data_IF_917421912170
#
_entry.id   IF_917421912170
#
_cell.length_a   1.000
_cell.length_b   1.000
_cell.length_c   1.000
_cell.angle_alpha   90.00
_cell.angle_beta   90.00
_cell.angle_gamma   90.00
#
_symmetry.space_group_name_H-M   'P 1'
#
loop_
_entity.id
_entity.type
_entity.pdbx_description
1 polymer ?
#
# COMPACT_ATOMS: atom_id res chain seq x y z
N UNK A 1 -5.35 -26.97 -20.89
CA UNK A 1 -4.53 -27.77 -21.08
C UNK A 1 -5.10 -28.51 -19.37
N UNK A 2 -6.33 -29.41 -19.15
CA UNK A 2 -6.60 -29.71 -17.62
C UNK A 2 -5.24 -30.38 -17.31
N UNK A 3 -4.91 -30.44 -15.92
CA UNK A 3 -3.86 -31.28 -15.14
C UNK A 3 -4.92 -32.64 -14.82
N UNK A 4 -4.21 -33.40 -15.35
CA UNK A 4 -4.71 -34.81 -14.87
C UNK A 4 -4.35 -34.89 -13.56
N UNK A 5 -4.74 -34.81 -12.72
CA UNK A 5 -4.31 -35.34 -11.30
C UNK A 5 -4.65 -36.98 -11.36
N UNK A 6 -3.39 -37.36 -10.38
CA UNK A 6 -3.54 -38.86 -10.31
C UNK A 6 -5.27 -38.81 -9.70
N UNK A 7 -5.74 -40.36 -9.89
CA UNK A 7 -6.50 -40.86 -9.10
C UNK A 7 -6.06 -41.23 -8.01
N UNK A 8 -6.53 -40.45 -6.73
CA UNK A 8 -6.20 -40.59 -5.33
C UNK A 8 -5.89 -41.85 -4.80
N UNK A 9 -7.36 -42.79 -5.89
CA UNK A 9 -7.40 -44.33 -4.63
C UNK A 9 -6.10 -45.28 -4.79
N UNK A 10 -5.49 -45.20 -6.16
CA UNK A 10 -4.78 -46.05 -5.99
C UNK A 10 -3.15 -45.86 -5.72
N UNK A 11 -2.83 -44.60 -5.17
CA UNK A 11 -1.43 -44.31 -4.63
C UNK A 11 -1.22 -45.45 -3.20
N UNK A 12 0.12 -46.01 -2.48
CA UNK A 12 0.24 -46.88 -1.33
C UNK A 12 -0.05 -45.39 -0.61
N UNK A 13 -0.21 -45.57 0.80
CA UNK A 13 -0.15 -44.77 1.52
C UNK A 13 1.36 -43.91 2.12
N UNK A 14 2.07 -44.73 2.46
CA UNK A 14 3.38 -44.22 2.22
C UNK A 14 4.48 -43.44 1.28
N UNK A 15 3.69 -43.27 -0.18
CA UNK A 15 3.95 -42.70 -1.38
C UNK A 15 3.20 -41.53 -1.43
N UNK A 16 2.37 -41.74 -1.08
CA UNK A 16 1.79 -40.61 -0.84
C UNK A 16 2.34 -39.03 -0.11
N UNK A 17 2.47 -39.67 1.45
CA UNK A 17 3.09 -39.13 2.60
C UNK A 17 4.89 -38.91 1.85
N UNK A 18 4.98 -39.48 1.06
CA UNK A 18 6.29 -39.01 0.58
C UNK A 18 6.18 -38.11 -0.39
N UNK A 19 5.26 -38.17 -1.27
CA UNK A 19 5.27 -37.03 -2.19
C UNK A 19 4.76 -35.58 -1.44
N UNK A 20 3.83 -35.65 -0.67
CA UNK A 20 3.57 -34.90 0.14
C UNK A 20 4.73 -34.08 0.98
N UNK A 21 5.35 -34.80 1.73
CA UNK A 21 6.76 -34.16 2.50
C UNK A 21 7.40 -33.53 1.17
N UNK A 22 7.68 -33.71 0.20
CA UNK A 22 8.30 -33.27 -1.34
C UNK A 22 7.58 -32.06 -1.23
N UNK A 23 6.30 -31.77 -1.65
CA UNK A 23 5.56 -31.00 -2.46
C UNK A 23 5.72 -29.53 -1.29
N UNK A 24 5.19 -30.29 0.07
CA UNK A 24 5.16 -29.14 0.97
C UNK A 24 6.50 -28.27 1.47
N UNK A 25 7.72 -29.08 0.88
CA UNK A 25 8.97 -28.54 1.36
C UNK A 25 9.45 -27.81 0.58
N UNK A 26 9.08 -27.87 -0.47
CA UNK A 26 8.98 -27.50 -2.32
C UNK A 26 7.98 -25.68 -1.94
N UNK A 27 6.81 -26.27 -1.68
CA UNK A 27 6.08 -25.09 -1.21
C UNK A 27 6.61 -24.16 -0.23
N UNK A 28 7.17 -24.60 0.57
CA UNK A 28 7.50 -23.88 1.50
C UNK A 28 8.85 -23.29 1.24
N UNK A 29 9.94 -23.60 0.72
CA UNK A 29 10.77 -23.11 0.34
C UNK A 29 10.40 -21.52 -0.92
N UNK A 30 9.93 -22.12 -1.71
CA UNK A 30 9.27 -20.82 -2.38
C UNK A 30 8.28 -19.91 -1.87
N UNK A 31 7.98 -19.77 -1.09
CA UNK A 31 7.42 -18.74 0.03
C UNK A 31 8.39 -18.37 0.71
N UNK A 32 9.44 -19.00 1.15
CA UNK A 32 10.35 -18.30 1.80
C UNK A 32 11.10 -17.74 0.98
N UNK A 33 11.54 -17.81 -0.24
CA UNK A 33 12.35 -17.26 -1.30
C UNK A 33 11.93 -15.83 -1.39
N UNK A 34 10.25 -16.21 -1.89
CA UNK A 34 9.43 -14.96 -2.07
C UNK A 34 9.18 -14.00 -1.02
N UNK A 35 9.22 -14.32 0.04
CA UNK A 35 9.15 -13.15 1.30
C UNK A 35 10.58 -12.56 1.61
N UNK A 36 11.52 -13.15 0.99
CA UNK A 36 12.69 -12.70 1.50
C UNK A 36 13.40 -12.03 0.13
N UNK A 37 12.88 -12.17 -1.14
CA UNK A 37 13.46 -11.35 -2.04
C UNK A 37 12.84 -10.34 -1.47
N UNK A 38 14.11 -9.51 -2.18
CA UNK A 38 14.05 -7.64 -2.44
C UNK A 38 12.69 -7.06 -3.40
N UNK A 39 12.82 -8.02 -4.40
CA UNK A 39 11.10 -7.93 -5.27
C UNK A 39 10.30 -7.83 -4.35
N UNK A 40 9.68 -9.21 -3.81
CA UNK A 40 8.68 -9.37 -2.79
C UNK A 40 8.49 -8.50 -1.57
N UNK A 41 9.40 -7.80 -0.83
CA UNK A 41 9.47 -7.09 -0.12
C UNK A 41 9.00 -5.51 -0.39
N UNK A 42 9.83 -4.91 -1.87
CA UNK A 42 9.43 -3.68 -2.48
C UNK A 42 7.68 -4.01 -2.86
N UNK A 43 7.30 -5.08 -3.58
CA UNK A 43 5.57 -5.05 -3.70
C UNK A 43 5.10 -5.31 -2.58
N UNK A 44 5.17 -5.67 -1.39
CA UNK A 44 4.69 -5.91 -0.08
C UNK A 44 4.35 -3.82 0.49
N UNK A 45 5.55 -3.60 0.33
CA UNK A 45 5.84 -2.25 1.03
C UNK A 45 4.79 -1.02 -0.57
N UNK A 46 5.05 -1.34 -1.46
CA UNK A 46 3.85 -0.58 -2.52
C UNK A 46 2.89 -1.36 -2.17
N UNK A 47 1.96 -2.37 -1.69
CA UNK A 47 0.95 -2.52 -1.71
C UNK A 47 0.32 -1.92 -0.34
N UNK A 48 1.06 -1.72 0.95
CA UNK A 48 0.85 -1.29 1.91
C UNK A 48 0.46 0.34 1.56
N UNK A 49 1.33 0.83 1.27
CA UNK A 49 1.48 2.28 0.46
C UNK A 49 0.34 2.28 -0.08
N UNK A 50 -0.11 2.14 -0.75
CA UNK A 50 -0.71 1.95 -1.73
C UNK A 50 -1.92 2.16 -1.36
N UNK A 51 -2.71 0.98 -0.13
CA UNK A 51 -3.69 0.76 0.27
C UNK A 51 -4.22 1.47 0.97
N UNK A 52 -2.76 2.22 2.14
CA UNK A 52 -3.37 3.42 2.85
C UNK A 52 -3.44 4.76 2.20
N UNK A 53 -2.68 5.02 0.69
CA UNK A 53 -3.33 6.13 0.36
C UNK A 53 -4.80 6.25 -0.66
N UNK A 54 -5.14 5.23 -0.57
CA UNK A 54 -6.43 4.40 -1.51
C UNK A 54 -7.21 4.85 -0.01
N UNK A 55 -7.35 4.31 0.94
CA UNK A 55 -7.85 4.50 2.24
C UNK A 55 -8.15 5.70 2.76
N UNK A 56 -7.07 6.51 2.75
CA UNK A 56 -7.21 7.97 3.22
C UNK A 56 -7.70 8.75 1.76
N UNK A 57 -7.71 8.50 0.65
CA UNK A 57 -8.35 9.11 -0.40
C UNK A 57 -9.94 8.92 -0.21
N UNK A 58 -10.34 7.81 -0.15
CA UNK A 58 -11.49 7.07 0.02
C UNK A 58 -12.31 7.85 1.27
N UNK A 59 -11.54 7.93 1.67
CA UNK A 59 -12.09 8.34 3.72
C UNK A 59 -12.20 10.50 3.41
N UNK A 60 -10.88 11.03 2.65
CA UNK A 60 -11.45 12.40 2.45
C UNK A 60 -12.38 12.99 1.36
N UNK A 61 -12.46 11.50 0.18
CA UNK A 61 -13.05 12.10 -1.17
C UNK A 61 -14.71 11.71 0.01
N UNK A 62 -15.11 10.72 0.93
CA UNK A 62 -16.32 10.39 1.47
C UNK A 62 -16.57 12.35 2.33
N UNK A 63 -15.62 12.99 2.74
CA UNK A 63 -15.59 13.88 3.47
C UNK A 63 -15.92 14.93 2.57
N UNK A 64 -15.97 14.87 1.26
CA UNK A 64 -16.19 16.14 0.21
C UNK A 64 -18.04 16.60 0.27
N UNK A 65 -18.19 16.66 1.25
CA UNK A 65 -19.45 17.55 1.56
C UNK A 65 -19.72 18.35 2.51
N UNK A 66 -21.21 19.72 2.14
CA UNK A 66 -20.83 20.55 2.73
C UNK A 66 -21.28 20.71 4.09
N UNK A 67 -21.29 19.41 4.45
CA UNK A 67 -21.89 19.62 6.12
C UNK A 67 -20.50 18.80 6.94
N UNK A 68 -20.75 19.28 8.29
CA UNK A 68 -19.45 19.01 9.48
C UNK A 68 -19.43 17.47 9.90
N UNK A 69 -18.35 17.14 9.31
CA UNK A 69 -18.09 15.17 9.30
C UNK A 69 -16.62 14.85 10.73
N UNK A 70 -16.34 14.09 11.07
CA UNK A 70 -15.33 13.31 11.67
C UNK A 70 -14.01 13.47 10.99
N UNK A 71 -13.54 13.92 10.09
CA UNK A 71 -12.67 14.24 8.69
C UNK A 71 -12.41 15.80 8.76
N UNK A 72 -13.48 16.48 8.92
CA UNK A 72 -13.27 18.50 8.54
C UNK A 72 -12.53 18.75 8.89
N UNK A 73 -11.63 18.61 10.78
CA UNK A 73 -10.54 19.12 10.81
C UNK A 73 -9.18 18.35 9.85
N UNK A 74 -9.32 17.21 9.45
CA UNK A 74 -8.45 16.79 8.44
C UNK A 74 -8.63 17.69 7.02
N UNK A 75 -9.74 18.28 6.93
CA UNK A 75 -9.74 18.47 5.36
C UNK A 75 -9.01 19.89 5.50
N UNK A 76 -9.73 20.84 6.69
CA UNK A 76 -9.22 22.00 6.94
C UNK A 76 -7.61 22.28 7.59
N UNK A 77 -7.12 21.50 7.87
CA UNK A 77 -5.63 20.90 8.63
C UNK A 77 -4.40 20.72 6.72
N UNK A 78 -5.22 19.83 5.93
CA UNK A 78 -5.03 19.93 4.21
C UNK A 78 -5.28 21.29 3.70
N UNK A 79 -6.01 22.03 3.83
CA UNK A 79 -6.44 23.07 3.44
C UNK A 79 -5.30 24.04 3.55
N UNK A 80 -5.23 24.43 5.05
CA UNK A 80 -4.55 25.15 5.67
C UNK A 80 -2.54 24.59 5.06
N UNK A 81 -2.18 23.73 4.80
CA UNK A 81 -1.07 23.24 4.84
C UNK A 81 -0.86 23.48 3.22
N UNK A 82 -1.92 23.81 2.11
CA UNK A 82 -1.68 23.78 0.68
C UNK A 82 -1.35 25.47 0.87
N UNK A 83 -2.70 25.93 1.42
CA UNK A 83 -2.49 27.79 1.31
C UNK A 83 -0.98 28.11 2.09
N UNK A 84 -0.66 27.20 3.17
CA UNK A 84 0.78 27.74 3.05
C UNK A 84 1.89 27.22 2.50
N UNK A 85 1.61 26.11 2.16
CA UNK A 85 2.89 25.79 0.39
C UNK A 85 2.71 26.82 -0.80
N UNK A 86 1.49 27.26 -1.16
CA UNK A 86 1.57 28.07 -2.28
C UNK A 86 1.58 29.45 -2.14
N UNK A 87 1.58 29.90 -0.69
CA UNK A 87 1.77 31.32 -0.11
C UNK A 87 2.82 31.91 -0.03
N UNK A 88 3.73 32.84 -0.31
CA UNK A 88 4.46 33.53 0.43
C UNK A 88 4.38 33.57 1.81
N UNK A 89 5.74 32.82 2.25
CA UNK A 89 6.00 32.59 3.98
C UNK A 89 5.76 34.32 4.22
N UNK A 90 5.62 35.09 5.24
CA UNK A 90 6.15 36.37 5.72
C UNK A 90 7.37 36.84 5.98
N UNK A 91 8.60 35.62 5.81
CA UNK A 91 9.85 36.61 5.62
C UNK A 91 9.91 36.69 3.95
N UNK A 92 9.13 35.93 3.05
CA UNK A 92 9.45 36.06 1.74
C UNK A 92 8.73 37.31 1.08
N UNK A 93 7.58 37.67 1.84
CA UNK A 93 7.21 38.80 1.67
C UNK A 93 7.80 40.15 2.23
N UNK A 94 8.36 40.04 3.24
CA UNK A 94 9.44 41.04 3.78
C UNK A 94 10.47 41.54 2.65
N UNK A 95 11.34 39.99 2.52
CA UNK A 95 12.50 40.17 1.65
C UNK A 95 11.81 40.22 0.29
N UNK A 96 10.77 40.33 -0.09
CA UNK A 96 10.39 41.44 -1.33
C UNK A 96 9.49 42.60 -1.54
N UNK A 97 9.23 42.88 -0.43
CA UNK A 97 9.19 44.67 0.16
C UNK A 97 10.16 45.21 0.47
N UNK A 98 11.20 44.87 0.72
CA UNK A 98 12.68 45.08 1.00
C UNK A 98 13.23 45.13 -0.33
N UNK A 99 13.00 44.38 -1.20
CA UNK A 99 13.53 44.69 -2.82
C UNK A 99 12.59 45.39 -3.81
N UNK A 100 11.81 45.89 -3.46
CA UNK A 100 10.66 46.65 -3.78
C UNK A 100 9.75 46.42 -5.29
N UNK A 101 9.42 44.70 -4.85
CA UNK A 101 8.86 44.18 -5.84
C UNK A 101 7.44 44.30 -5.51
N UNK A 102 6.82 44.59 -4.68
CA UNK A 102 5.56 44.13 -3.81
C UNK A 102 4.83 45.95 -4.33
#
# INVERSE_FOLDING_TARGET
MPVNSPKFSQVPPRAYERYNRRMLKKVNQMDYNRFHSTKGRAYTAFITIFSAVTGAYLALYSDFGEEEHCFTSVRTWYANKKEEFWSLSEKEKRDLEEQGKL
#
